data_IF_689942804912
#
_entry.id   IF_689942804912
#
_cell.length_a   1.000
_cell.length_b   1.000
_cell.length_c   1.000
_cell.angle_alpha   90.00
_cell.angle_beta   90.00
_cell.angle_gamma   90.00
#
_symmetry.space_group_name_H-M   'P 1'
#
loop_
_entity.id
_entity.type
_entity.pdbx_description
1 polymer ?
#
# COMPACT_ATOMS: atom_id res chain seq x y z
N UNK A 1 -15.51 3.29 -67.61
CA UNK A 1 -14.47 2.44 -66.63
C UNK A 1 -14.47 3.16 -65.39
N UNK A 2 -14.97 3.18 -64.18
CA UNK A 2 -15.43 3.88 -63.29
C UNK A 2 -14.32 2.92 -62.18
N UNK A 3 -13.47 3.42 -61.07
CA UNK A 3 -12.66 2.72 -60.59
C UNK A 3 -13.44 1.77 -59.18
N UNK A 4 -13.10 0.95 -58.26
CA UNK A 4 -13.64 -0.03 -57.91
C UNK A 4 -13.44 0.55 -56.19
N UNK A 5 -14.57 1.43 -56.02
CA UNK A 5 -15.22 1.84 -54.67
C UNK A 5 -14.71 0.78 -53.73
N UNK A 6 -13.34 0.10 -52.73
CA UNK A 6 -13.28 -0.45 -52.34
C UNK A 6 -13.59 -0.26 -51.09
N UNK A 7 -14.61 -1.13 -50.43
CA UNK A 7 -15.33 -1.35 -49.14
C UNK A 7 -14.02 -1.59 -48.15
N UNK A 8 -13.52 -0.78 -48.09
CA UNK A 8 -12.66 -1.37 -46.60
C UNK A 8 -12.87 -0.74 -45.82
N UNK A 9 -13.12 -2.57 -44.75
CA UNK A 9 -13.09 -1.68 -43.59
C UNK A 9 -12.16 -1.55 -42.55
N UNK A 10 -11.86 -0.39 -43.18
CA UNK A 10 -10.56 0.51 -42.86
C UNK A 10 -11.36 1.23 -41.11
N UNK A 11 -10.44 1.22 -40.36
CA UNK A 11 -10.51 1.92 -39.09
C UNK A 11 -10.33 3.82 -39.60
N UNK A 12 -10.88 4.47 -39.90
CA UNK A 12 -11.57 5.73 -40.29
C UNK A 12 -10.32 6.61 -39.56
N UNK A 13 -9.42 7.45 -40.00
CA UNK A 13 -8.57 7.90 -39.60
C UNK A 13 -8.21 8.38 -38.07
N UNK A 14 -9.99 9.60 -38.04
CA UNK A 14 -10.12 9.79 -36.99
C UNK A 14 -10.53 9.07 -35.88
N UNK A 15 -10.59 7.81 -36.19
CA UNK A 15 -10.85 7.05 -34.88
C UNK A 15 -9.98 6.00 -34.29
N UNK A 16 -8.38 6.49 -34.78
CA UNK A 16 -7.11 5.84 -34.36
C UNK A 16 -6.71 6.18 -32.65
N UNK A 17 -7.31 7.94 -33.07
CA UNK A 17 -6.62 7.95 -31.54
C UNK A 17 -7.59 8.00 -30.03
N UNK A 18 -9.20 7.34 -30.71
CA UNK A 18 -9.88 7.11 -29.51
C UNK A 18 -9.57 5.47 -29.28
N UNK A 19 -9.08 4.43 -30.44
CA UNK A 19 -8.95 3.47 -29.96
C UNK A 19 -7.95 2.76 -29.38
N UNK A 20 -6.63 4.19 -29.90
CA UNK A 20 -5.32 4.20 -28.99
C UNK A 20 -5.55 4.49 -27.50
N UNK A 21 -6.33 5.86 -27.35
CA UNK A 21 -6.67 6.27 -26.11
C UNK A 21 -7.17 4.60 -25.41
N UNK A 22 -8.07 4.23 -25.65
CA UNK A 22 -8.76 3.28 -25.06
C UNK A 22 -8.44 2.33 -24.76
N UNK A 23 -7.23 1.88 -25.47
CA UNK A 23 -6.45 0.28 -24.96
C UNK A 23 -5.14 0.85 -24.38
N UNK A 24 -5.17 2.34 -24.23
CA UNK A 24 -3.79 2.72 -23.11
C UNK A 24 -4.67 2.76 -22.09
N UNK A 25 -5.57 3.32 -21.58
CA UNK A 25 -6.20 3.31 -20.56
C UNK A 25 -6.85 1.79 -19.96
N UNK A 26 -7.37 1.09 -20.73
CA UNK A 26 -7.31 -0.29 -20.62
C UNK A 26 -5.68 -0.95 -20.14
N UNK A 27 -5.20 -1.01 -20.74
CA UNK A 27 -4.10 -1.19 -20.03
C UNK A 27 -3.29 -0.63 -18.94
N UNK A 28 -3.46 0.69 -18.56
CA UNK A 28 -3.39 1.40 -17.51
C UNK A 28 -3.77 0.72 -16.41
N UNK A 29 -5.38 0.43 -16.32
CA UNK A 29 -5.91 0.07 -15.20
C UNK A 29 -5.80 -1.56 -14.76
N UNK A 30 -5.64 -1.90 -16.12
CA UNK A 30 -5.18 -3.60 -15.78
C UNK A 30 -3.54 -3.64 -14.97
N UNK A 31 -2.99 -2.94 -15.32
CA UNK A 31 -1.84 -2.93 -14.72
C UNK A 31 -1.59 -2.35 -13.27
N UNK A 32 -2.56 -1.24 -12.85
CA UNK A 32 -2.85 -0.94 -11.58
C UNK A 32 -3.42 -1.88 -10.78
N UNK A 33 -4.76 -2.70 -11.72
CA UNK A 33 -4.92 -3.37 -11.14
C UNK A 33 -4.64 -4.67 -10.65
N UNK A 34 -3.21 -5.32 -11.40
CA UNK A 34 -2.30 -6.63 -11.43
C UNK A 34 -1.23 -6.05 -10.03
N UNK A 35 -1.31 -4.69 -10.34
CA UNK A 35 -0.32 -3.95 -9.54
C UNK A 35 -1.04 -3.85 -7.74
N UNK A 36 -1.96 -4.11 -7.56
CA UNK A 36 -2.57 -4.28 -6.21
C UNK A 36 -3.10 -5.13 -5.39
N UNK A 37 -3.19 -6.23 -6.69
CA UNK A 37 -3.39 -8.10 -6.08
C UNK A 37 -1.79 -8.34 -5.94
N UNK A 38 -0.71 -7.98 -6.90
CA UNK A 38 0.32 -8.05 -6.18
C UNK A 38 1.46 -7.82 -5.26
N UNK A 39 0.85 -6.60 -4.78
CA UNK A 39 1.16 -6.20 -3.84
C UNK A 39 0.69 -6.64 -2.76
N UNK A 40 -0.66 -6.72 -2.59
CA UNK A 40 -1.57 -7.23 -1.24
C UNK A 40 -1.40 -8.66 -1.08
N UNK A 41 -0.83 -9.41 -2.01
CA UNK A 41 -0.67 -10.61 -1.84
C UNK A 41 0.94 -11.07 -1.37
N UNK A 42 1.45 -10.34 -1.73
CA UNK A 42 3.59 -10.25 -1.32
C UNK A 42 3.24 -9.87 0.26
N UNK A 43 1.92 -8.47 0.27
CA UNK A 43 1.94 -7.87 1.86
C UNK A 43 1.44 -9.15 2.82
N UNK A 44 0.70 -10.17 2.18
CA UNK A 44 0.18 -10.91 3.02
C UNK A 44 0.93 -12.22 3.33
N UNK A 45 1.92 -12.40 2.21
CA UNK A 45 2.41 -13.37 2.76
C UNK A 45 3.59 -13.85 3.35
N UNK A 46 3.81 -11.98 3.36
CA UNK A 46 5.20 -11.52 4.31
C UNK A 46 4.83 -10.91 5.75
N UNK A 47 3.91 -10.27 6.05
CA UNK A 47 3.74 -10.27 7.02
C UNK A 47 3.17 -11.09 8.13
N UNK A 48 2.29 -11.99 7.23
CA UNK A 48 1.72 -13.23 7.84
C UNK A 48 3.10 -14.22 7.82
N UNK A 49 3.59 -14.81 7.28
CA UNK A 49 5.17 -14.86 7.34
C UNK A 49 6.07 -14.59 8.64
N UNK A 50 6.15 -13.04 8.80
CA UNK A 50 7.01 -12.46 10.18
C UNK A 50 6.20 -13.24 11.38
N UNK A 51 5.04 -12.64 11.46
CA UNK A 51 4.25 -13.41 12.47
C UNK A 51 4.13 -14.38 13.02
N UNK A 52 3.74 -15.75 12.08
CA UNK A 52 4.41 -17.16 11.99
C UNK A 52 5.85 -17.61 12.42
N UNK A 53 6.53 -16.86 12.13
CA UNK A 53 7.96 -16.87 12.71
C UNK A 53 8.23 -16.49 13.89
N UNK A 54 7.89 -15.17 14.32
CA UNK A 54 7.42 -14.85 15.85
C UNK A 54 7.10 -15.69 16.48
N UNK A 55 5.87 -16.74 15.99
CA UNK A 55 4.85 -17.58 16.73
C UNK A 55 5.84 -18.67 16.96
N UNK A 56 6.11 -19.41 15.74
CA UNK A 56 6.31 -20.73 16.09
C UNK A 56 7.71 -20.86 15.49
N UNK A 57 9.00 -20.26 15.00
CA UNK A 57 9.99 -20.48 14.72
C UNK A 57 9.86 -20.77 13.34
N UNK A 58 8.38 -20.65 12.45
CA UNK A 58 8.67 -21.68 10.92
C UNK A 58 7.44 -20.44 10.34
N UNK A 59 7.64 -20.76 9.18
CA UNK A 59 6.38 -19.70 8.19
C UNK A 59 6.30 -20.58 6.63
N UNK A 60 4.98 -20.31 6.54
CA UNK A 60 4.66 -20.63 5.14
C UNK A 60 3.71 -19.67 4.41
N UNK A 61 4.85 -18.83 3.37
CA UNK A 61 4.32 -17.58 3.10
C UNK A 61 3.00 -18.47 2.05
N UNK A 62 2.76 -19.32 1.10
CA UNK A 62 1.66 -19.44 0.68
C UNK A 62 0.62 -19.74 1.44
N UNK A 63 0.98 -20.35 2.67
CA UNK A 63 -0.38 -20.15 4.06
C UNK A 63 -1.19 -19.19 3.97
N UNK A 64 -0.36 -18.55 4.41
CA UNK A 64 -0.10 -17.06 4.93
C UNK A 64 -0.98 -16.05 3.39
N UNK A 65 -0.69 -16.32 2.29
CA UNK A 65 -1.23 -15.67 1.07
C UNK A 65 -2.82 -16.16 1.24
N UNK A 66 -2.98 -17.15 1.38
CA UNK A 66 -4.24 -17.37 0.92
C UNK A 66 -5.35 -17.25 2.26
N UNK A 67 -4.68 -17.23 3.76
CA UNK A 67 -5.58 -16.70 4.52
C UNK A 67 -5.68 -15.28 4.66
N UNK A 68 -4.63 -14.32 4.50
CA UNK A 68 -4.55 -12.54 4.69
C UNK A 68 -4.75 -12.06 3.52
N UNK A 69 -4.51 -12.67 2.16
CA UNK A 69 -4.58 -12.35 0.96
C UNK A 69 -5.71 -11.55 0.39
N UNK A 70 -6.89 -11.65 1.03
CA UNK A 70 -8.18 -11.14 0.47
C UNK A 70 -8.10 -9.71 1.28
N UNK A 71 -8.06 -9.76 2.55
CA UNK A 71 -8.00 -8.81 3.54
C UNK A 71 -6.98 -7.92 2.68
N UNK A 72 -5.63 -8.17 3.04
CA UNK A 72 -4.58 -6.83 2.52
C UNK A 72 -4.82 -6.67 0.87
N UNK A 73 -5.01 -7.51 -0.33
CA UNK A 73 -5.33 -6.98 -1.47
C UNK A 73 -6.26 -5.83 -0.99
N UNK A 74 -7.30 -6.45 -0.42
CA UNK A 74 -8.45 -4.35 -0.53
C UNK A 74 -7.89 -3.38 0.09
N UNK A 75 -6.73 -3.91 1.48
CA UNK A 75 -6.23 -2.61 2.11
C UNK A 75 -5.22 -2.27 0.84
N UNK A 76 -4.40 -2.64 0.17
CA UNK A 76 -3.80 -2.09 -0.74
C UNK A 76 -4.93 -1.49 -1.83
N UNK A 77 -5.80 -1.38 -2.16
CA UNK A 77 -6.76 -1.40 -3.08
C UNK A 77 -7.74 -0.23 -2.65
N UNK A 78 -7.63 -0.23 -1.23
CA UNK A 78 -8.06 0.91 -0.22
C UNK A 78 -6.93 2.41 -0.53
N UNK A 79 -5.60 1.76 -0.14
CA UNK A 79 -4.40 3.09 -0.31
C UNK A 79 -4.55 3.39 -1.54
N UNK A 80 -4.85 2.77 -2.81
CA UNK A 80 -4.53 3.45 -4.44
C UNK A 80 -5.76 3.81 -4.24
N UNK A 81 -7.05 4.10 -4.09
CA UNK A 81 -8.39 4.89 -4.09
C UNK A 81 -7.96 6.21 -3.56
N UNK A 82 -7.62 6.20 -2.33
CA UNK A 82 -7.00 7.25 -1.68
C UNK A 82 -6.29 7.97 -1.90
N UNK A 83 -4.93 7.32 -2.72
CA UNK A 83 -3.79 7.80 -3.44
C UNK A 83 -4.40 8.63 -4.48
N UNK A 84 -5.24 7.73 -5.71
CA UNK A 84 -5.68 8.62 -6.72
C UNK A 84 -6.48 9.52 -6.48
N UNK A 85 -7.55 9.66 -5.51
CA UNK A 85 -8.34 11.02 -5.02
C UNK A 85 -7.26 12.14 -4.71
N UNK A 86 -6.28 11.86 -3.83
CA UNK A 86 -5.38 13.01 -3.73
C UNK A 86 -4.87 13.47 -4.70
N UNK A 87 -4.36 12.64 -5.97
CA UNK A 87 -3.89 13.04 -7.29
C UNK A 87 -4.79 13.91 -7.70
N UNK A 88 -5.91 13.20 -7.51
CA UNK A 88 -7.05 14.33 -8.41
C UNK A 88 -7.28 15.36 -7.75
N UNK A 89 -7.53 15.83 -6.34
CA UNK A 89 -7.94 16.96 -5.65
C UNK A 89 -6.61 18.10 -6.28
N UNK A 90 -5.46 17.32 -6.21
CA UNK A 90 -4.33 18.18 -6.05
C UNK A 90 -3.94 18.65 -7.68
N UNK A 91 -3.94 17.89 -8.67
CA UNK A 91 -4.37 18.08 -10.44
C UNK A 91 -5.60 19.48 -10.17
N UNK A 92 -6.67 19.29 -9.81
CA UNK A 92 -7.29 20.42 -9.86
C UNK A 92 -7.64 21.34 -8.46
N UNK A 93 -7.08 21.55 -7.99
CA UNK A 93 -6.75 22.29 -7.01
C UNK A 93 -5.68 22.28 -5.97
N UNK A 94 -4.22 22.93 -6.76
CA UNK A 94 -2.87 22.35 -6.37
C UNK A 94 -2.77 23.13 -4.74
N UNK A 95 -3.40 24.54 -4.76
CA UNK A 95 -2.93 25.02 -3.39
C UNK A 95 -3.61 24.65 -2.29
N UNK A 96 -4.30 23.51 -2.38
CA UNK A 96 -4.86 22.56 -1.13
C UNK A 96 -3.51 21.52 -0.53
N UNK A 97 -2.73 21.30 -1.60
CA UNK A 97 -1.37 20.47 -0.94
C UNK A 97 -1.02 20.34 0.41
N UNK A 98 -0.60 21.71 1.27
CA UNK A 98 -0.43 21.28 2.47
C UNK A 98 -1.66 20.54 3.55
N UNK A 99 -2.79 20.69 2.91
CA UNK A 99 -4.30 20.27 3.44
C UNK A 99 -3.99 18.68 3.26
N UNK A 100 -3.64 18.32 2.38
CA UNK A 100 -3.82 17.01 1.48
C UNK A 100 -2.37 16.56 2.18
N UNK A 101 -1.36 17.08 2.49
CA UNK A 101 0.07 16.68 2.94
C UNK A 101 -0.58 16.43 4.48
N UNK A 102 -1.16 17.14 5.30
CA UNK A 102 -1.09 16.49 6.39
C UNK A 102 -2.32 16.08 6.96
N UNK A 103 -3.30 15.55 5.59
CA UNK A 103 -4.62 14.68 5.74
C UNK A 103 -3.94 13.32 5.72
N UNK A 104 -2.91 12.98 4.67
CA UNK A 104 -2.01 11.70 4.59
C UNK A 104 -1.20 11.40 5.80
N UNK A 105 -0.98 12.08 6.60
CA UNK A 105 -0.27 12.02 7.78
C UNK A 105 -1.21 11.30 8.78
N UNK A 106 -2.52 12.16 8.90
CA UNK A 106 -3.71 11.76 9.48
C UNK A 106 -3.99 10.76 9.78
N UNK A 107 -4.52 10.09 8.27
CA UNK A 107 -4.80 9.26 7.81
C UNK A 107 -4.25 7.76 7.83
N UNK A 108 -2.87 8.27 7.28
CA UNK A 108 -1.95 7.37 7.41
C UNK A 108 -1.30 7.10 9.46
N UNK A 109 -1.47 7.73 10.18
CA UNK A 109 -1.99 7.79 11.24
C UNK A 109 -2.57 6.90 12.03
N UNK A 110 -3.36 6.96 11.52
CA UNK A 110 -5.17 6.45 12.35
C UNK A 110 -4.99 4.73 11.66
N UNK A 111 -4.55 4.66 10.72
CA UNK A 111 -4.36 2.73 9.94
C UNK A 111 -3.29 2.22 9.84
N UNK A 112 -1.96 3.10 10.31
CA UNK A 112 -0.50 2.20 10.33
C UNK A 112 -0.52 1.25 10.88
N UNK A 113 -1.25 0.53 11.40
CA UNK A 113 -1.41 -0.94 12.03
C UNK A 113 -2.30 -1.42 11.68
N UNK A 114 -3.21 -1.37 10.78
CA UNK A 114 -4.39 -2.29 10.44
C UNK A 114 -3.73 -3.38 9.55
N UNK A 115 -2.93 -3.10 8.83
CA UNK A 115 -1.75 -4.21 8.23
C UNK A 115 -1.60 -5.06 8.80
N UNK A 116 -1.00 -4.79 9.59
CA UNK A 116 -0.49 -5.70 11.11
C UNK A 116 -1.47 -6.35 11.86
N UNK A 117 -2.70 -6.01 12.29
CA UNK A 117 -3.32 -6.04 13.24
C UNK A 117 -4.36 -7.27 12.25
N UNK A 118 -4.33 -7.26 10.84
CA UNK A 118 -5.06 -8.17 9.73
C UNK A 118 -4.15 -9.76 10.05
N UNK A 119 -2.83 -9.35 10.63
CA UNK A 119 -2.06 -10.62 10.71
C UNK A 119 -1.75 -11.20 12.13
N UNK A 120 -1.87 -10.30 13.16
CA UNK A 120 -1.42 -10.50 14.15
C UNK A 120 -2.65 -10.67 15.27
N UNK A 121 -3.64 -10.17 14.80
CA UNK A 121 -5.14 -10.63 15.42
C UNK A 121 -6.11 -10.97 14.58
N UNK A 122 -6.07 -11.27 13.87
CA UNK A 122 -6.35 -12.24 12.60
C UNK A 122 -7.95 -11.07 12.31
N UNK A 123 -7.70 -9.87 12.16
CA UNK A 123 -9.00 -9.07 12.26
C UNK A 123 -9.26 -8.78 10.43
N UNK A 124 -10.76 -8.78 10.52
CA UNK A 124 -11.56 -8.96 8.55
C UNK A 124 -10.64 -6.82 8.81
N UNK A 125 -10.43 -6.86 7.53
CA UNK A 125 -10.32 -5.01 7.50
C UNK A 125 -10.23 -4.02 7.69
N UNK A 126 -11.94 -4.17 8.41
CA UNK A 126 -12.53 -3.08 8.63
C UNK A 126 -12.67 -3.11 10.28
N UNK A 127 -12.12 -4.28 10.46
CA UNK A 127 -12.41 -4.39 12.16
C UNK A 127 -10.93 -3.58 12.12
N UNK A 128 -9.69 -3.85 12.29
CA UNK A 128 -8.44 -4.00 11.93
C UNK A 128 -8.31 -2.51 11.91
N UNK A 129 -8.99 -1.56 10.95
CA UNK A 129 -8.74 -0.36 10.97
C UNK A 129 -9.39 0.37 11.66
N UNK A 130 -10.43 -0.10 12.36
CA UNK A 130 -11.53 0.33 13.72
C UNK A 130 -10.24 0.65 14.68
N UNK A 131 -9.89 -0.77 15.06
CA UNK A 131 -9.14 -1.39 15.88
C UNK A 131 -7.81 -0.31 15.80
N UNK A 132 -6.96 0.05 14.80
CA UNK A 132 -5.91 0.48 14.34
C UNK A 132 -6.47 2.05 15.40
N UNK A 133 -7.65 2.32 14.54
CA UNK A 133 -7.69 3.80 14.98
C UNK A 133 -8.20 3.93 16.64
N UNK A 134 -8.84 3.14 17.52
CA UNK A 134 -8.64 3.31 18.62
C UNK A 134 -7.48 3.28 19.17
N UNK A 135 -6.57 2.11 19.17
CA UNK A 135 -5.13 2.26 19.54
C UNK A 135 -4.60 3.64 19.16
N UNK A 136 -4.29 3.88 18.39
CA UNK A 136 -3.69 5.39 18.26
C UNK A 136 -4.07 6.57 19.23
N UNK A 137 -5.12 6.44 19.10
CA UNK A 137 -6.12 7.59 20.05
C UNK A 137 -6.07 7.28 21.69
N UNK A 138 -5.72 6.18 21.68
CA UNK A 138 -6.21 5.72 23.28
C UNK A 138 -4.79 5.58 23.85
N UNK A 139 -3.52 5.33 23.13
CA UNK A 139 -2.37 5.47 23.87
C UNK A 139 -0.89 5.78 22.99
N UNK A 140 -0.24 6.83 23.78
CA UNK A 140 0.95 7.80 23.50
C UNK A 140 2.26 6.03 23.11
N UNK A 141 1.94 5.31 23.14
CA UNK A 141 2.74 4.47 23.07
C UNK A 141 2.77 4.33 21.27
N UNK A 142 1.48 4.54 20.83
CA UNK A 142 1.35 3.97 18.99
C UNK A 142 1.64 5.39 18.18
N UNK A 143 1.79 6.89 18.91
CA UNK A 143 2.14 7.59 18.59
C UNK A 143 3.16 7.90 18.19
N UNK A 144 4.23 7.29 19.42
CA UNK A 144 5.90 7.35 19.29
C UNK A 144 6.79 6.64 18.29
N UNK A 145 5.52 5.15 18.50
CA UNK A 145 5.78 4.16 17.70
C UNK A 145 5.82 4.73 16.06
N UNK A 146 4.43 5.05 15.62
CA UNK A 146 4.68 6.06 14.37
C UNK A 146 5.22 6.94 13.97
N UNK A 147 5.82 8.07 15.27
CA UNK A 147 6.77 9.35 15.10
C UNK A 147 8.26 8.89 14.68
N UNK A 148 8.38 7.54 15.13
CA UNK A 148 9.56 6.97 15.11
C UNK A 148 10.14 6.51 13.96
N UNK A 149 9.21 6.21 12.81
CA UNK A 149 9.41 6.18 11.48
C UNK A 149 9.04 6.89 10.82
N UNK A 150 7.85 7.52 10.97
CA UNK A 150 7.20 8.70 10.05
C UNK A 150 8.73 9.43 9.98
N UNK A 151 9.00 10.20 11.02
CA UNK A 151 10.02 11.08 10.86
C UNK A 151 11.10 10.66 9.85
N UNK A 152 11.92 9.43 10.16
CA UNK A 152 13.07 8.70 9.30
C UNK A 152 13.04 8.68 7.73
N UNK A 153 11.35 8.13 7.38
CA UNK A 153 10.58 7.77 6.42
C UNK A 153 11.05 9.06 5.61
N UNK A 154 10.58 10.20 6.12
CA UNK A 154 10.12 11.54 5.69
C UNK A 154 11.42 12.18 5.22
N UNK A 155 12.34 11.93 6.56
CA UNK A 155 13.51 12.67 6.03
C UNK A 155 14.31 11.89 4.78
N UNK A 156 14.14 10.60 4.63
CA UNK A 156 15.09 10.18 3.56
C UNK A 156 13.89 9.75 2.60
N UNK A 157 12.78 10.20 2.41
CA UNK A 157 12.41 9.96 1.11
C UNK A 157 12.76 10.87 -0.33
N UNK A 158 13.09 12.17 -0.22
CA UNK A 158 13.86 12.55 -1.01
C UNK A 158 15.04 12.02 -1.96
N UNK A 159 16.28 11.45 -1.25
CA UNK A 159 17.31 10.93 -1.17
C UNK A 159 17.24 10.10 -1.70
N UNK A 160 16.05 9.00 -1.30
CA UNK A 160 15.63 7.60 -1.89
C UNK A 160 14.83 8.03 -3.10
N UNK A 161 14.15 9.05 -3.00
CA UNK A 161 13.15 8.90 -4.92
C UNK A 161 14.28 9.49 -5.49
N UNK A 162 15.72 10.33 -5.43
CA UNK A 162 16.32 10.96 -6.37
C UNK A 162 17.38 9.23 -6.63
N UNK A 163 17.75 8.68 -5.76
CA UNK A 163 18.63 7.72 -5.92
C UNK A 163 17.50 6.45 -6.47
N UNK A 164 16.85 6.73 -6.59
CA UNK A 164 15.29 5.27 -6.95
C UNK A 164 14.69 6.04 -8.28
N UNK A 165 15.28 7.29 -8.82
CA UNK A 165 14.94 7.54 -10.47
C UNK A 165 16.47 8.14 -10.93
N UNK A 166 17.68 7.76 -10.77
CA UNK A 166 18.49 8.46 -11.21
C UNK A 166 19.03 8.06 -12.34
N UNK A 167 19.11 6.67 -12.41
CA UNK A 167 19.84 6.16 -13.94
C UNK A 167 19.49 4.05 -14.29
N UNK A 168 17.63 4.56 -14.35
CA UNK A 168 17.15 3.20 -14.79
C UNK A 168 17.14 1.96 -13.65
N UNK A 169 16.75 0.72 -14.62
CA UNK A 169 16.09 -0.35 -13.48
C UNK A 169 17.39 -0.85 -12.37
N UNK A 170 18.74 -0.91 -12.40
CA UNK A 170 19.93 -1.32 -12.01
C UNK A 170 19.99 -0.23 -10.63
N UNK A 171 19.57 1.15 -10.68
CA UNK A 171 19.73 1.99 -9.40
C UNK A 171 18.84 1.76 -8.68
N UNK A 172 17.13 1.75 -9.20
CA UNK A 172 16.60 0.97 -8.85
C UNK A 172 15.71 -0.15 -7.97
N UNK A 173 16.74 -1.57 -8.42
CA UNK A 173 17.20 -2.26 -7.69
C UNK A 173 18.03 -2.01 -6.72
N UNK A 174 19.18 -1.54 -6.86
CA UNK A 174 20.37 -0.97 -6.12
C UNK A 174 19.51 -0.20 -4.61
N UNK A 175 18.55 0.65 -5.07
CA UNK A 175 17.80 1.07 -3.81
C UNK A 175 16.68 0.72 -3.16
N UNK A 176 16.28 -0.48 -3.67
CA UNK A 176 15.46 -1.75 -3.31
C UNK A 176 16.18 -2.06 -2.21
N UNK A 177 17.62 -3.04 -2.60
CA UNK A 177 18.57 -3.51 -2.35
C UNK A 177 19.04 -2.74 -0.68
N UNK A 178 19.26 -1.59 -0.85
CA UNK A 178 19.56 -1.10 0.54
C UNK A 178 18.73 -0.41 1.45
N UNK A 179 17.05 -0.36 1.22
CA UNK A 179 15.79 0.03 2.06
C UNK A 179 15.45 -1.42 2.26
N UNK A 180 16.02 -1.88 1.98
CA UNK A 180 14.97 -3.86 2.14
C UNK A 180 15.27 -4.12 3.65
N UNK A 181 16.26 -4.17 4.33
CA UNK A 181 16.92 -4.44 5.20
C UNK A 181 16.01 -3.58 6.67
N UNK A 182 16.05 -2.53 6.01
CA UNK A 182 15.70 -1.57 6.98
C UNK A 182 13.86 -1.63 7.05
N UNK A 183 13.11 -1.71 5.88
CA UNK A 183 11.90 -2.08 5.77
C UNK A 183 11.38 -3.54 6.65
N UNK A 184 12.29 -4.42 6.64
CA UNK A 184 12.05 -5.74 7.22
C UNK A 184 12.45 -5.08 8.98
N UNK A 185 13.21 -4.71 9.24
CA UNK A 185 13.36 -4.32 10.51
C UNK A 185 12.02 -3.66 11.01
N UNK A 186 11.46 -2.88 10.47
CA UNK A 186 10.44 -1.91 10.57
C UNK A 186 9.41 -2.69 10.41
N UNK A 187 9.15 -3.81 9.82
CA UNK A 187 7.98 -4.48 9.78
C UNK A 187 7.89 -5.46 10.88
N UNK A 188 9.12 -5.85 11.16
CA UNK A 188 8.97 -6.92 12.50
C UNK A 188 8.67 -6.29 13.56
N UNK A 189 9.15 -4.76 13.38
CA UNK A 189 9.01 -4.09 15.04
C UNK A 189 7.32 -3.83 15.25
N UNK A 190 7.14 -3.65 14.14
CA UNK A 190 5.54 -2.76 13.83
C UNK A 190 4.30 -4.51 14.35
N UNK A 191 4.92 -5.77 13.37
CA UNK A 191 4.08 -6.77 13.89
C UNK A 191 4.24 -6.70 15.64
N UNK A 192 5.37 -6.90 16.44
CA UNK A 192 5.56 -6.73 17.79
C UNK A 192 4.48 -5.49 18.57
N UNK A 193 4.77 -4.54 17.99
CA UNK A 193 4.26 -3.31 18.28
C UNK A 193 2.54 -3.59 18.16
N UNK A 194 2.00 -3.88 17.14
CA UNK A 194 0.32 -4.50 16.87
C UNK A 194 -0.14 -5.70 18.17
N UNK A 195 1.11 -6.61 17.98
CA UNK A 195 0.64 -7.62 18.95
C UNK A 195 0.79 -7.01 20.45
N UNK A 196 1.74 -6.62 21.01
CA UNK A 196 1.91 -5.69 22.58
C UNK A 196 0.63 -4.98 22.34
N UNK A 197 0.37 -4.25 21.55
CA UNK A 197 -0.72 -3.26 21.51
C UNK A 197 -2.25 -3.54 22.09
N UNK A 198 -2.25 -5.04 20.78
CA UNK A 198 -3.24 -5.77 21.26
C UNK A 198 -3.81 -6.37 22.25
N UNK A 199 -2.57 -7.30 23.34
CA UNK A 199 -2.78 -7.86 24.39
C UNK A 199 -3.40 -6.74 25.40
N UNK A 200 -2.22 -5.98 25.14
CA UNK A 200 -2.84 -5.09 26.66
C UNK A 200 -3.84 -4.37 26.47
N UNK A 201 -4.63 -4.29 25.24
CA UNK A 201 -5.71 -3.70 25.41
C UNK A 201 -7.25 -4.78 26.16
N UNK A 202 -6.84 -6.23 25.65
CA UNK A 202 -7.86 -7.30 26.26
C UNK A 202 -7.85 -7.29 28.07
N UNK A 203 -6.26 -6.73 28.22
CA UNK A 203 -6.41 -6.98 29.15
C UNK A 203 -6.93 -5.91 30.42
N UNK A 204 -7.10 -4.99 29.76
CA UNK A 204 -8.11 -3.71 30.03
C UNK A 204 -9.04 -3.50 30.51
N UNK A 205 -9.93 -4.83 29.71
CA UNK A 205 -11.35 -4.95 29.48
C UNK A 205 -11.70 -6.09 30.44
N UNK A 206 -11.05 -6.52 30.76
CA UNK A 206 -11.03 -8.40 31.67
C UNK A 206 -11.18 -7.52 33.27
N UNK A 207 -11.17 -6.18 33.74
CA UNK A 207 -11.07 -5.51 35.09
C UNK A 207 -11.99 -4.46 35.22
#
# INVERSE_FOLDING_TARGET
>A
MQPPTDAGGGIEPATLPAVVGVAFGAAFLLSLAAYVVATGLLLAGYLGSIDQSIRTGRFDFVANVRRYGRSLVAYEALILVVLSAIVLLLTTAPFLFPVAFVSVYAVGYLTYLAPYLVVASEDDLLEAIRHSAGLTTSRADAALAFLGFAVPATAFSLPLSRLAYSDGVLAAVAAAALVAPVGLVAAVFFVLVARRLAEGADRSTAT
#
